data_IF_736392488317
#
_entry.id   IF_736392488317
#
_cell.length_a   1.000
_cell.length_b   1.000
_cell.length_c   1.000
_cell.angle_alpha   90.00
_cell.angle_beta   90.00
_cell.angle_gamma   90.00
#
_symmetry.space_group_name_H-M   'P 1'
#
loop_
_entity.id
_entity.type
_entity.pdbx_description
1 polymer ?
#
# COMPACT_ATOMS: atom_id res chain seq x y z
N UNK A 1 -19.70 34.97 -8.59
CA UNK A 1 -20.07 33.94 -8.96
C UNK A 1 -18.92 32.86 -8.33
N UNK A 2 -19.75 31.43 -7.73
CA UNK A 2 -18.29 30.94 -7.83
C UNK A 2 -17.69 29.93 -9.17
N UNK A 3 -16.28 29.47 -8.76
CA UNK A 3 -16.00 29.03 -10.31
C UNK A 3 -16.35 27.52 -10.01
N UNK A 4 -16.16 26.70 -9.48
CA UNK A 4 -17.30 25.28 -8.62
C UNK A 4 -18.28 25.68 -8.84
N UNK A 5 -19.49 26.29 -9.27
CA UNK A 5 -20.36 26.52 -10.00
C UNK A 5 -20.15 26.40 -11.52
N UNK A 6 -19.93 27.19 -12.01
CA UNK A 6 -19.00 27.19 -13.45
C UNK A 6 -18.84 26.08 -14.39
N UNK A 7 -17.83 25.70 -13.21
CA UNK A 7 -16.98 23.88 -13.63
C UNK A 7 -18.45 22.97 -13.59
N UNK A 8 -19.03 22.95 -13.12
CA UNK A 8 -20.11 22.13 -13.11
C UNK A 8 -21.10 22.18 -13.93
N UNK A 9 -21.41 23.14 -14.61
CA UNK A 9 -22.55 23.59 -15.34
C UNK A 9 -21.64 23.09 -16.96
N UNK A 10 -20.15 23.55 -16.77
CA UNK A 10 -19.44 23.10 -18.23
C UNK A 10 -19.63 21.58 -18.25
N UNK A 11 -19.05 21.00 -17.21
CA UNK A 11 -18.69 19.41 -17.25
C UNK A 11 -19.87 18.88 -16.33
N UNK A 12 -21.04 18.75 -17.11
CA UNK A 12 -22.28 17.71 -16.54
C UNK A 12 -21.63 16.60 -16.20
N UNK A 13 -22.29 15.93 -15.13
CA UNK A 13 -21.73 14.49 -14.80
C UNK A 13 -22.12 13.47 -15.91
N UNK A 14 -21.62 12.33 -16.35
CA UNK A 14 -21.35 11.03 -17.12
C UNK A 14 -22.12 9.97 -17.01
N UNK A 15 -23.08 9.35 -17.39
CA UNK A 15 -24.18 8.19 -17.05
C UNK A 15 -23.08 7.42 -16.35
N UNK A 16 -22.26 6.98 -16.84
CA UNK A 16 -21.22 6.00 -16.31
C UNK A 16 -20.42 6.53 -15.04
N UNK A 17 -20.29 7.90 -14.94
CA UNK A 17 -19.35 8.22 -13.63
C UNK A 17 -19.84 8.58 -12.22
N UNK A 18 -19.34 7.93 -11.83
CA UNK A 18 -19.78 7.49 -9.94
C UNK A 18 -19.42 9.18 -9.95
N UNK A 19 -20.48 9.67 -8.64
CA UNK A 19 -20.61 10.47 -8.04
C UNK A 19 -19.24 11.17 -7.24
N UNK A 20 -18.27 10.39 -6.47
CA UNK A 20 -17.41 10.75 -5.90
C UNK A 20 -15.95 10.71 -7.64
N UNK A 21 -16.13 10.20 -8.79
CA UNK A 21 -14.94 10.76 -9.51
C UNK A 21 -15.80 12.18 -10.08
N UNK A 22 -16.71 12.41 -10.17
CA UNK A 22 -17.54 13.38 -10.73
C UNK A 22 -16.84 14.60 -9.66
N UNK A 23 -17.13 14.03 -8.71
CA UNK A 23 -16.50 15.62 -7.76
C UNK A 23 -15.20 15.55 -7.53
N UNK A 24 -14.33 14.74 -8.34
CA UNK A 24 -12.50 14.49 -7.68
C UNK A 24 -12.47 15.35 -9.36
N UNK A 25 -13.00 15.00 -10.34
CA UNK A 25 -13.11 15.75 -12.02
C UNK A 25 -13.34 17.08 -11.78
N UNK A 26 -14.55 17.50 -10.98
CA UNK A 26 -14.74 19.15 -11.02
C UNK A 26 -13.97 19.94 -9.76
N UNK A 27 -13.35 19.09 -9.15
CA UNK A 27 -13.08 20.12 -7.36
C UNK A 27 -11.78 19.97 -8.42
N UNK A 28 -10.55 19.07 -8.81
CA UNK A 28 -9.28 19.40 -9.77
C UNK A 28 -9.23 20.36 -11.03
N UNK A 29 -10.56 20.44 -11.93
CA UNK A 29 -10.74 21.76 -12.90
C UNK A 29 -10.63 22.63 -12.11
N UNK A 30 -11.81 23.42 -11.37
CA UNK A 30 -11.74 24.22 -10.43
C UNK A 30 -10.58 24.72 -9.84
N UNK A 31 -9.48 23.83 -9.19
CA UNK A 31 -8.42 24.28 -8.41
C UNK A 31 -7.33 24.39 -9.95
N UNK A 32 -7.39 23.68 -11.28
CA UNK A 32 -6.75 24.57 -11.91
C UNK A 32 -7.21 25.74 -12.86
N UNK A 33 -8.33 26.16 -12.78
CA UNK A 33 -8.95 27.33 -13.57
C UNK A 33 -8.50 28.70 -12.05
N UNK A 34 -8.26 28.11 -11.08
CA UNK A 34 -8.12 29.14 -9.83
C UNK A 34 -6.87 29.23 -9.91
N UNK A 35 -5.86 28.39 -10.11
CA UNK A 35 -4.50 28.40 -9.81
C UNK A 35 -3.89 29.38 -11.18
N UNK A 36 -4.21 29.14 -11.83
CA UNK A 36 -4.27 30.20 -13.48
C UNK A 36 -4.38 31.37 -13.53
N UNK A 37 -5.49 31.86 -12.77
CA UNK A 37 -5.52 32.79 -12.28
C UNK A 37 -4.79 33.53 -10.64
N UNK A 38 -4.64 32.75 -10.07
CA UNK A 38 -3.70 33.52 -8.61
C UNK A 38 -2.34 33.11 -9.38
N UNK A 39 -1.46 32.60 -10.46
CA UNK A 39 -0.29 32.56 -11.10
C UNK A 39 -0.46 34.15 -11.58
N UNK A 40 -1.38 34.53 -12.16
CA UNK A 40 -1.81 35.57 -12.86
C UNK A 40 -1.95 36.66 -11.71
N UNK A 41 -2.08 36.64 -10.23
CA UNK A 41 -2.79 37.82 -9.46
C UNK A 41 -3.67 38.24 -9.99
N UNK A 42 -4.96 37.80 -10.32
CA UNK A 42 -5.71 37.88 -11.22
C UNK A 42 -7.45 37.58 -10.32
N UNK A 43 -7.16 36.68 -8.70
CA UNK A 43 -7.79 36.40 -8.62
C UNK A 43 -8.58 37.45 -7.95
N UNK A 44 -10.29 38.06 -7.68
CA UNK A 44 -10.65 38.77 -6.58
C UNK A 44 -10.93 37.91 -5.55
N UNK A 45 -11.60 38.57 -4.06
CA UNK A 45 -11.30 38.29 -2.32
C UNK A 45 -12.24 37.23 -2.41
N UNK A 46 -13.15 36.89 -3.55
CA UNK A 46 -14.35 35.48 -3.20
C UNK A 46 -13.60 34.74 -3.16
N UNK A 47 -13.06 34.58 -5.06
CA UNK A 47 -12.47 33.52 -5.60
C UNK A 47 -10.59 33.22 -4.26
N UNK A 48 -10.71 34.05 -4.31
CA UNK A 48 -9.11 33.83 -2.95
C UNK A 48 -9.65 32.74 -1.58
N UNK A 49 -10.84 33.22 -1.47
CA UNK A 49 -11.78 32.16 -0.32
C UNK A 49 -11.80 30.74 -1.01
N UNK A 50 -12.44 30.79 -2.24
CA UNK A 50 -12.90 29.26 -2.68
C UNK A 50 -11.78 28.85 -3.12
N UNK A 51 -10.07 29.60 -3.75
CA UNK A 51 -9.22 28.64 -3.82
C UNK A 51 -8.58 28.55 -2.91
N UNK A 52 -8.57 28.56 -1.83
CA UNK A 52 -7.86 27.55 -0.29
C UNK A 52 -8.57 26.68 -0.43
N UNK A 53 -9.96 27.01 -0.40
CA UNK A 53 -10.95 25.97 0.34
C UNK A 53 -10.78 24.82 -1.11
N UNK A 54 -10.31 24.84 -2.07
CA UNK A 54 -10.65 24.11 -3.27
C UNK A 54 -9.56 23.55 -2.97
N UNK A 55 -7.94 24.23 -2.76
CA UNK A 55 -6.69 23.86 -2.67
C UNK A 55 -6.77 22.68 -1.20
N UNK A 56 -7.45 23.00 -0.47
CA UNK A 56 -7.20 22.50 0.89
C UNK A 56 -7.72 20.55 0.28
N UNK A 57 -8.68 20.95 -0.14
CA UNK A 57 -9.76 19.09 -0.59
C UNK A 57 -8.63 18.73 -1.88
N UNK A 58 -8.31 19.32 -2.68
CA UNK A 58 -6.89 18.78 -3.51
C UNK A 58 -6.26 18.02 -2.65
N UNK A 59 -5.46 18.99 -1.81
CA UNK A 59 -4.16 18.32 -1.01
C UNK A 59 -4.39 17.41 -0.61
N UNK A 60 -5.73 17.32 0.27
CA UNK A 60 -5.97 16.18 0.96
C UNK A 60 -6.37 15.01 0.43
N UNK A 61 -6.70 14.79 -1.11
CA UNK A 61 -7.22 13.72 -1.81
C UNK A 61 -5.84 13.34 -2.37
N UNK A 62 -4.83 14.14 -2.70
CA UNK A 62 -3.47 14.16 -2.81
C UNK A 62 -2.77 13.56 -2.28
N UNK A 63 -2.99 13.81 -0.71
CA UNK A 63 -2.36 12.90 0.68
C UNK A 63 -2.99 11.90 0.74
N UNK A 64 -3.74 10.97 0.18
CA UNK A 64 -3.96 9.89 0.43
C UNK A 64 -3.94 9.11 -1.18
N UNK A 65 -3.32 9.87 -2.43
CA UNK A 65 -3.62 9.18 -3.25
C UNK A 65 -1.61 9.19 -3.83
N UNK A 66 -0.99 10.48 -3.49
CA UNK A 66 0.42 10.32 -3.68
C UNK A 66 1.12 9.85 -2.73
N UNK A 67 0.93 9.34 -1.19
CA UNK A 67 1.88 9.20 -0.20
C UNK A 67 2.25 9.94 0.67
N UNK A 68 1.78 11.46 -0.06
CA UNK A 68 2.15 12.76 0.96
C UNK A 68 1.93 12.89 2.45
N UNK A 69 0.53 11.96 2.67
CA UNK A 69 0.36 11.89 4.42
C UNK A 69 1.34 11.22 5.52
N UNK A 70 2.00 9.82 4.75
CA UNK A 70 3.08 8.98 5.26
C UNK A 70 4.21 10.28 4.80
N UNK A 71 5.07 11.27 4.01
CA UNK A 71 5.64 11.96 4.01
C UNK A 71 6.17 13.00 4.78
N UNK A 72 4.66 13.48 5.03
CA UNK A 72 4.31 14.61 5.92
C UNK A 72 4.44 14.17 7.48
N UNK A 73 4.63 12.94 7.97
CA UNK A 73 4.86 12.68 9.35
C UNK A 73 6.54 12.23 9.45
N UNK A 74 7.25 12.26 7.96
CA UNK A 74 8.23 11.50 8.50
C UNK A 74 9.41 13.16 9.49
N UNK A 75 10.47 12.41 9.65
CA UNK A 75 11.43 13.69 10.09
C UNK A 75 12.02 13.91 8.91
N UNK A 76 12.19 15.70 8.62
CA UNK A 76 12.62 16.21 7.04
C UNK A 76 13.97 15.56 6.80
N UNK A 77 14.84 15.01 7.01
CA UNK A 77 16.03 14.08 6.23
C UNK A 77 15.75 12.92 6.18
N UNK A 78 14.39 12.49 6.20
CA UNK A 78 14.14 11.04 5.84
C UNK A 78 12.74 10.84 4.74
N UNK A 79 11.88 12.49 4.59
CA UNK A 79 10.38 12.59 3.39
C UNK A 79 11.08 11.89 2.60
N UNK A 80 12.51 11.70 1.92
CA UNK A 80 12.64 11.15 0.63
C UNK A 80 12.66 9.64 0.41
N UNK A 81 13.28 9.36 1.60
CA UNK A 81 13.23 8.16 1.92
C UNK A 81 11.80 7.34 2.10
N UNK A 82 11.00 7.71 2.92
CA UNK A 82 9.61 7.32 3.27
C UNK A 82 8.77 7.13 1.56
N UNK A 83 8.94 8.74 0.85
CA UNK A 83 8.33 8.79 -0.41
C UNK A 83 8.42 7.51 -1.26
N UNK A 84 9.87 6.81 -1.58
CA UNK A 84 10.50 5.58 -1.82
C UNK A 84 9.87 4.51 -1.50
N UNK A 85 9.79 4.65 -0.23
CA UNK A 85 9.06 3.01 0.38
C UNK A 85 7.67 3.03 -0.09
N UNK A 86 6.95 4.42 0.00
CA UNK A 86 5.55 4.44 -0.51
C UNK A 86 5.68 3.64 -2.31
N UNK A 87 6.46 4.68 -2.71
CA UNK A 87 6.25 4.19 -4.40
C UNK A 87 6.92 2.71 -4.47
N UNK A 88 8.11 2.30 -3.99
CA UNK A 88 7.56 0.97 -3.63
C UNK A 88 6.93 0.03 -3.51
N UNK A 89 6.11 0.52 -2.54
CA UNK A 89 4.96 -0.54 -1.75
C UNK A 89 3.90 -0.62 -2.77
N UNK A 90 3.62 0.51 -3.44
CA UNK A 90 2.64 0.69 -4.63
C UNK A 90 2.73 -0.30 -6.13
N UNK A 91 4.03 0.26 -5.78
CA UNK A 91 4.61 -0.79 -7.43
C UNK A 91 4.91 -2.33 -7.23
N UNK A 92 4.98 -2.69 -5.70
CA UNK A 92 4.98 -4.29 -5.46
C UNK A 92 3.60 -4.72 -5.64
N UNK A 93 2.43 -3.68 -4.80
CA UNK A 93 0.88 -4.72 -4.48
C UNK A 93 0.00 -3.83 -5.16
N UNK A 94 0.25 -2.70 -5.82
CA UNK A 94 -0.85 -1.81 -6.56
C UNK A 94 -1.73 -0.90 -5.76
N UNK A 95 -2.42 -0.31 -6.81
CA UNK A 95 -2.97 0.90 -5.41
C UNK A 95 -4.64 0.88 -6.35
N UNK A 96 -5.01 -0.02 -6.65
CA UNK A 96 -6.04 -0.18 -7.37
C UNK A 96 -7.42 -0.06 -6.51
N UNK A 97 -7.43 -0.05 -5.26
CA UNK A 97 -8.47 -0.49 -4.36
C UNK A 97 -8.25 0.87 -3.51
N UNK A 98 -9.21 1.50 -2.45
CA UNK A 98 -8.82 2.44 -1.70
C UNK A 98 -8.39 2.07 -0.36
N UNK A 99 -8.55 0.42 0.15
CA UNK A 99 -8.17 -0.19 0.89
C UNK A 99 -6.58 -0.43 1.08
N UNK A 100 -6.36 -0.76 -0.34
CA UNK A 100 -4.38 -0.88 -0.72
C UNK A 100 -4.06 0.72 -0.35
N UNK A 101 -4.36 1.36 -0.92
CA UNK A 101 -3.93 3.04 -1.09
C UNK A 101 -3.59 2.92 0.74
N UNK A 102 -4.77 3.07 1.30
CA UNK A 102 -4.57 3.19 2.88
C UNK A 102 -3.54 2.48 3.45
N UNK A 103 -3.74 0.92 3.37
CA UNK A 103 -2.55 0.03 3.75
C UNK A 103 -1.15 0.14 3.55
N UNK A 104 -1.34 0.72 2.07
CA UNK A 104 0.52 1.22 1.80
C UNK A 104 0.57 2.49 2.59
N UNK A 105 -0.19 3.64 2.87
CA UNK A 105 0.69 5.31 3.23
C UNK A 105 0.73 4.63 4.91
N UNK A 106 0.03 4.03 5.59
CA UNK A 106 0.01 3.05 7.25
C UNK A 106 1.37 2.46 7.09
N UNK A 107 1.60 1.45 6.04
CA UNK A 107 2.96 1.24 5.90
C UNK A 107 4.13 1.50 5.96
N UNK A 108 4.48 2.78 5.35
CA UNK A 108 4.53 3.54 5.09
C UNK A 108 4.98 4.68 6.42
N UNK A 109 3.93 4.81 6.57
CA UNK A 109 4.02 5.79 7.69
C UNK A 109 5.09 4.79 9.06
N UNK A 110 4.61 3.65 9.45
CA UNK A 110 4.85 2.61 10.68
C UNK A 110 6.33 2.83 10.50
N UNK A 111 6.71 2.36 8.88
CA UNK A 111 8.21 2.56 8.68
C UNK A 111 8.64 3.79 9.22
N UNK A 112 8.00 5.09 9.52
CA UNK A 112 8.96 5.99 9.52
C UNK A 112 8.91 6.09 10.83
N UNK A 113 7.85 5.78 11.86
CA UNK A 113 7.83 5.87 13.30
C UNK A 113 8.66 4.74 13.75
N UNK A 114 9.07 3.90 13.13
CA UNK A 114 10.06 2.56 13.89
C UNK A 114 11.54 3.52 13.56
N UNK A 115 11.80 4.06 12.34
CA UNK A 115 13.24 4.69 11.79
C UNK A 115 13.33 5.37 13.24
N UNK A 116 12.45 6.88 13.55
CA UNK A 116 12.28 7.46 14.46
C UNK A 116 12.65 6.96 15.99
N UNK A 117 11.60 5.87 16.05
CA UNK A 117 11.95 5.41 17.20
C UNK A 117 13.17 4.84 17.45
N UNK A 118 13.79 3.97 16.35
CA UNK A 118 15.44 3.63 16.48
C UNK A 118 16.90 5.11 16.83
N UNK A 119 15.98 6.23 16.11
CA UNK A 119 17.15 7.10 16.01
C UNK A 119 17.42 7.59 17.69
N UNK A 120 15.76 8.11 18.09
CA UNK A 120 16.12 8.15 19.24
C UNK A 120 16.38 7.66 20.90
N UNK A 121 16.34 6.01 20.47
CA UNK A 121 16.61 4.67 21.12
C UNK A 121 18.38 4.77 21.02
N UNK A 122 18.95 5.38 19.58
CA UNK A 122 20.51 5.36 19.19
C UNK A 122 20.60 6.71 20.26
N UNK A 123 20.41 7.72 20.24
CA UNK A 123 20.85 8.87 20.44
C UNK A 123 21.01 9.03 21.96
N UNK A 124 19.44 8.37 22.53
CA UNK A 124 19.77 7.92 24.46
C UNK A 124 20.79 7.84 24.37
N UNK A 125 20.84 6.07 23.66
CA UNK A 125 21.63 5.62 24.70
C UNK A 125 23.13 5.45 24.12
N UNK A 126 23.61 6.14 23.41
CA UNK A 126 24.80 6.48 23.07
C UNK A 126 25.21 7.81 22.91
N UNK A 127 26.13 8.74 23.54
CA UNK A 127 26.73 10.03 23.43
C UNK A 127 27.84 9.52 22.52
N UNK A 128 28.43 10.35 21.99
CA UNK A 128 29.84 10.83 21.17
C UNK A 128 30.63 11.66 22.22
N UNK A 129 31.64 10.92 22.97
CA UNK A 129 32.69 11.22 23.49
C UNK A 129 33.65 12.44 22.71
N UNK A 130 34.34 13.25 23.18
CA UNK A 130 35.48 14.33 22.55
C UNK A 130 36.29 13.52 21.46
N UNK A 131 36.74 12.25 21.21
CA UNK A 131 36.93 11.87 20.60
C UNK A 131 36.38 10.66 19.41
N UNK A 132 35.51 11.12 19.59
CA UNK A 132 34.14 10.70 18.53
C UNK A 132 34.02 9.08 19.28
N UNK A 133 34.36 8.75 20.06
CA UNK A 133 33.60 6.78 20.93
C UNK A 133 32.53 7.38 21.36
N UNK A 134 31.62 6.33 21.26
CA UNK A 134 30.17 6.04 21.70
C UNK A 134 30.55 5.60 23.36
N UNK A 135 29.52 6.81 24.10
CA UNK A 135 29.71 6.38 25.75
C UNK A 135 28.36 6.27 25.79
N UNK A 136 28.17 5.13 26.80
CA UNK A 136 26.42 4.85 26.79
C UNK A 136 26.14 6.22 27.81
N UNK A 137 25.42 6.46 27.91
CA UNK A 137 24.66 7.54 28.45
C UNK A 137 23.16 7.03 29.52
N UNK A 138 23.30 6.92 30.93
CA UNK A 138 22.37 7.24 31.72
C UNK A 138 21.13 7.74 31.21
N UNK A 139 20.32 7.41 30.73
CA UNK A 139 18.99 7.78 30.69
C UNK A 139 18.01 7.02 31.47
N UNK A 140 16.86 7.32 31.80
CA UNK A 140 16.29 6.85 32.69
C UNK A 140 15.39 5.49 32.05
N UNK A 141 15.71 3.90 32.52
CA UNK A 141 15.13 3.45 32.19
C UNK A 141 13.78 3.10 31.54
N UNK A 142 12.41 4.06 32.54
CA UNK A 142 11.56 4.33 31.84
C UNK A 142 11.24 4.95 30.14
N UNK A 143 12.17 5.68 29.90
CA UNK A 143 11.84 6.23 28.15
C UNK A 143 12.75 5.31 27.88
N UNK A 144 13.59 4.72 28.23
CA UNK A 144 14.37 3.41 27.65
C UNK A 144 13.58 2.37 26.78
N UNK A 145 12.70 1.83 27.99
CA UNK A 145 11.31 0.60 27.56
C UNK A 145 10.72 1.63 26.91
N UNK A 146 9.98 2.81 27.17
CA UNK A 146 8.61 3.63 26.54
C UNK A 146 9.23 3.34 24.88
N UNK A 147 10.67 4.01 24.39
CA UNK A 147 10.96 4.22 23.13
C UNK A 147 11.49 2.29 22.74
N UNK A 148 11.69 1.37 23.21
CA UNK A 148 11.36 -0.02 22.45
C UNK A 148 10.10 -0.75 22.27
N UNK A 149 9.23 0.21 23.56
CA UNK A 149 8.12 -0.63 22.89
C UNK A 149 7.08 0.35 21.60
N UNK A 150 7.52 1.49 21.52
CA UNK A 150 6.95 2.19 20.63
C UNK A 150 8.04 1.55 19.09
N UNK A 151 9.15 0.87 19.17
CA UNK A 151 9.79 0.49 18.19
C UNK A 151 8.84 -1.13 17.69
N UNK A 152 8.41 -1.95 18.69
CA UNK A 152 8.15 -3.36 18.84
C UNK A 152 6.76 -2.81 18.29
N UNK A 153 5.68 -2.09 18.80
CA UNK A 153 4.15 -1.39 18.44
C UNK A 153 4.11 -1.06 16.90
N UNK A 154 5.32 -0.20 16.34
CA UNK A 154 5.98 0.07 14.96
C UNK A 154 5.97 -1.56 13.99
N UNK A 155 7.37 -2.14 14.47
CA UNK A 155 7.68 -3.38 13.48
C UNK A 155 5.72 -4.29 13.68
N UNK A 156 5.48 -4.83 15.15
CA UNK A 156 4.27 -5.67 14.56
C UNK A 156 2.93 -4.68 14.00
N UNK A 157 2.32 -3.45 13.70
CA UNK A 157 1.91 -2.69 12.82
C UNK A 157 2.43 -3.04 11.28
N UNK A 158 3.94 -3.21 11.24
CA UNK A 158 4.32 -3.29 9.81
C UNK A 158 4.04 -4.70 9.18
N UNK A 159 4.39 -5.68 10.29
CA UNK A 159 3.74 -7.10 9.66
C UNK A 159 2.50 -7.08 9.92
N UNK A 160 1.59 -7.04 10.26
CA UNK A 160 0.09 -7.11 10.15
C UNK A 160 -0.11 -6.23 8.77
N UNK A 161 0.18 -4.93 8.54
CA UNK A 161 -0.38 -4.35 7.36
C UNK A 161 0.30 -4.88 6.00
N UNK A 162 1.88 -5.87 5.83
CA UNK A 162 2.46 -6.66 5.17
C UNK A 162 1.39 -7.55 4.80
N UNK A 163 1.16 -8.30 5.73
CA UNK A 163 0.07 -9.83 5.68
C UNK A 163 -1.13 -9.27 5.21
N UNK A 164 -1.78 -7.71 5.60
CA UNK A 164 -3.17 -7.58 5.14
C UNK A 164 -2.92 -7.39 3.47
N UNK A 165 -1.82 -6.76 3.14
CA UNK A 165 -1.59 -6.48 1.56
C UNK A 165 -1.51 -7.66 1.10
N UNK A 166 -0.60 -8.40 1.64
CA UNK A 166 -0.85 -9.90 1.02
C UNK A 166 -1.89 -10.89 0.79
N UNK A 167 -2.50 -10.42 2.05
CA UNK A 167 -3.76 -11.50 1.83
C UNK A 167 -5.22 -10.61 1.18
N UNK A 168 -5.12 -9.29 0.83
CA UNK A 168 -5.48 -8.71 -0.31
C UNK A 168 -4.95 -9.17 -2.01
N UNK A 169 -3.62 -9.12 -2.16
CA UNK A 169 -3.61 -9.42 -3.61
C UNK A 169 -3.34 -10.93 -3.77
N UNK A 170 -3.09 -11.69 -2.42
CA UNK A 170 -2.70 -13.40 -2.76
C UNK A 170 -4.06 -14.07 -1.54
N UNK A 171 -5.07 -13.86 -2.03
CA UNK A 171 -5.99 -14.52 -0.55
C UNK A 171 -5.27 -15.97 -0.11
N UNK A 172 -5.00 -16.41 0.86
CA UNK A 172 -4.75 -18.05 1.23
C UNK A 172 -5.88 -18.47 0.57
N UNK A 173 -5.65 -19.58 0.37
CA UNK A 173 -6.44 -20.53 0.04
C UNK A 173 -7.06 -21.33 1.47
N UNK A 174 -8.01 -21.48 1.85
CA UNK A 174 -8.69 -21.92 2.98
C UNK A 174 -8.48 -23.81 2.43
N UNK A 175 -8.19 -24.36 3.56
CA UNK A 175 -7.82 -25.94 3.16
C UNK A 175 -9.27 -26.30 3.01
N UNK A 176 -10.59 -26.09 3.40
CA UNK A 176 -11.72 -26.51 3.15
C UNK A 176 -11.78 -26.75 1.63
N UNK A 177 -11.19 -25.90 0.79
CA UNK A 177 -11.35 -25.70 -0.72
C UNK A 177 -10.10 -27.18 -1.32
N UNK A 178 -8.97 -27.40 -0.52
CA UNK A 178 -8.37 -28.34 -0.81
C UNK A 178 -9.02 -29.94 -0.71
N UNK A 179 -9.94 -29.06 0.92
CA UNK A 179 -10.43 -30.95 0.44
C UNK A 179 -11.75 -31.22 -0.28
N UNK A 180 -12.45 -30.46 -0.41
CA UNK A 180 -13.23 -30.57 -1.89
C UNK A 180 -13.03 -30.98 -2.76
N UNK A 181 -11.68 -30.31 -3.30
CA UNK A 181 -11.27 -30.54 -4.54
C UNK A 181 -10.71 -32.08 -4.28
N UNK A 182 -9.84 -32.38 -3.61
CA UNK A 182 -9.20 -33.90 -2.92
C UNK A 182 -10.54 -34.32 -2.76
N UNK A 183 -11.76 -34.50 -2.58
CA UNK A 183 -13.02 -35.35 -2.21
C UNK A 183 -13.86 -35.28 -3.91
N UNK A 184 -13.68 -34.32 -4.56
CA UNK A 184 -14.50 -34.40 -5.92
C UNK A 184 -13.37 -35.59 -6.66
N UNK A 185 -11.76 -34.97 -6.88
CA UNK A 185 -11.13 -35.70 -7.87
C UNK A 185 -10.65 -37.71 -7.33
N UNK A 186 -11.38 -38.21 -5.76
CA UNK A 186 -11.56 -39.24 -4.99
C UNK A 186 -12.72 -39.68 -6.05
N UNK A 187 -14.12 -38.90 -5.95
CA UNK A 187 -15.09 -39.32 -6.42
C UNK A 187 -15.42 -39.42 -7.87
N UNK A 188 -14.65 -38.63 -8.62
CA UNK A 188 -14.59 -38.71 -10.28
C UNK A 188 -13.36 -40.48 -10.07
N UNK A 189 -12.48 -40.82 -9.97
CA UNK A 189 -11.61 -41.93 -9.68
C UNK A 189 -12.28 -43.17 -9.03
N UNK A 190 -13.45 -43.41 -8.34
CA UNK A 190 -14.07 -44.14 -7.75
C UNK A 190 -15.54 -44.96 -8.71
N UNK A 191 -15.97 -43.60 -9.79
CA UNK A 191 -17.06 -44.06 -10.49
C UNK A 191 -16.75 -45.10 -11.75
N UNK A 192 -15.75 -45.46 -12.35
CA UNK A 192 -15.47 -46.09 -12.85
C UNK A 192 -14.66 -47.20 -12.53
N UNK A 193 -15.58 -48.63 -12.93
CA UNK A 193 -15.34 -49.68 -12.34
C UNK A 193 -14.22 -50.41 -13.62
N UNK A 194 -12.88 -50.93 -12.78
CA UNK A 194 -12.11 -51.42 -13.57
C UNK A 194 -12.22 -52.36 -15.12
N UNK A 195 -12.03 -51.22 -15.89
CA UNK A 195 -11.94 -52.39 -17.34
C UNK A 195 -10.92 -53.00 -17.00
N UNK A 196 -10.95 -54.53 -17.20
CA UNK A 196 -10.67 -55.65 -17.09
C UNK A 196 -8.99 -55.51 -18.76
N UNK A 197 -8.43 -54.98 -18.23
CA UNK A 197 -6.90 -54.90 -19.19
C UNK A 197 -5.58 -55.95 -18.99
N UNK A 198 -6.23 -57.10 -18.84
CA UNK A 198 -5.16 -58.56 -18.93
C UNK A 198 -5.15 -59.24 -19.85
N UNK A 199 -5.31 -59.20 -20.86
CA UNK A 199 -4.72 -60.20 -22.01
C UNK A 199 -4.11 -59.27 -23.16
N UNK A 200 -3.14 -59.22 -23.61
CA UNK A 200 -2.58 -58.13 -24.63
C UNK A 200 -0.98 -57.92 -24.16
N UNK A 201 0.12 -59.33 -24.25
CA UNK A 201 1.15 -59.09 -24.86
C UNK A 201 1.92 -60.19 -24.33
N UNK A 202 2.07 -61.34 -24.84
CA UNK A 202 2.51 -62.57 -25.01
C UNK A 202 4.03 -61.89 -26.32
N UNK A 203 4.75 -61.54 -25.28
CA UNK A 203 6.16 -61.42 -25.51
C UNK A 203 6.98 -61.89 -27.38
N UNK A 204 6.78 -61.09 -28.09
CA UNK A 204 8.17 -61.12 -28.95
C UNK A 204 9.19 -60.78 -28.24
N UNK A 205 10.12 -62.37 -28.56
CA UNK A 205 11.39 -62.07 -28.41
C UNK A 205 11.85 -62.61 -29.57
N UNK A 206 12.49 -62.20 -30.68
CA UNK A 206 13.09 -62.76 -32.01
C UNK A 206 14.46 -63.32 -31.40
N UNK A 207 14.91 -64.18 -31.46
CA UNK A 207 16.81 -63.74 -31.30
C UNK A 207 16.84 -65.21 -32.77
N UNK A 208 17.44 -64.75 -33.59
CA UNK A 208 17.72 -65.47 -35.22
C UNK A 208 19.63 -65.54 -34.78
N UNK A 209 19.76 -66.81 -34.66
CA UNK A 209 21.75 -67.12 -35.37
C UNK A 209 21.67 -68.26 -35.71
N UNK A 210 22.49 -68.07 -36.78
CA UNK A 210 22.49 -69.45 -37.58
C UNK A 210 23.29 -70.08 -37.04
N UNK A 211 23.20 -71.46 -36.94
CA UNK A 211 24.16 -72.56 -38.41
C UNK A 211 23.83 -74.01 -37.27
#
# INVERSE_FOLDING_TARGET
>A
MSTLLSVRQQQPKKPDQTELEYEDMTLLKTFGQLYEKFQQKALTKDEEKEYEDVRGQVFARHMLAGGAMSESHADSDRKHLIGRVHRELRAEYGDESVTKKILIDRLASAYSMALSYERYFASMKYSLDANGRAKTNLFPPSIMKEMRMGIESSNDQIIRFVQALRDINRPPITVKTKNAFFAQNQQVNQGVPPRDLENDSFAKTEHATHS
#
